data_IF_980562899513
#
_entry.id   IF_980562899513
#
_cell.length_a   1.000
_cell.length_b   1.000
_cell.length_c   1.000
_cell.angle_alpha   90.00
_cell.angle_beta   90.00
_cell.angle_gamma   90.00
#
_symmetry.space_group_name_H-M   'P 1'
#
loop_
_entity.id
_entity.type
_entity.pdbx_description
1 polymer ?
#
# COMPACT_ATOMS: atom_id res chain seq x y z
N UNK A 1 -6.62 -35.24 26.81
CA UNK A 1 -7.93 -35.05 26.66
C UNK A 1 -8.01 -33.70 27.39
N UNK A 2 -9.00 -33.25 26.57
CA UNK A 2 -10.67 -33.42 26.26
C UNK A 2 -10.71 -32.42 24.93
N UNK A 3 -11.98 -32.68 24.17
CA UNK A 3 -11.93 -32.28 22.81
C UNK A 3 -13.16 -30.77 23.23
N UNK A 4 -12.75 -29.70 22.49
CA UNK A 4 -13.58 -28.60 22.22
C UNK A 4 -13.74 -28.24 20.58
N UNK A 5 -14.65 -28.80 20.31
CA UNK A 5 -15.25 -28.57 18.75
C UNK A 5 -15.42 -27.26 19.26
N UNK A 6 -15.44 -26.15 18.36
CA UNK A 6 -16.05 -24.60 18.02
C UNK A 6 -15.15 -24.21 17.09
N UNK A 7 -16.27 -23.91 15.86
CA UNK A 7 -16.20 -23.90 14.82
C UNK A 7 -15.71 -22.18 14.31
N UNK A 8 -14.08 -22.55 14.25
CA UNK A 8 -13.34 -20.59 14.32
C UNK A 8 -12.29 -21.45 13.07
N UNK A 9 -12.44 -22.38 12.13
CA UNK A 9 -12.46 -22.59 10.45
C UNK A 9 -12.18 -20.89 9.47
N UNK A 10 -10.71 -20.09 9.80
CA UNK A 10 -10.52 -19.83 8.15
C UNK A 10 -9.34 -19.00 8.87
N UNK A 11 -9.62 -18.16 10.15
CA UNK A 11 -8.76 -17.08 10.44
C UNK A 11 -7.34 -17.42 10.75
N UNK A 12 -7.16 -18.30 11.25
CA UNK A 12 -5.67 -18.82 11.45
C UNK A 12 -4.07 -18.51 11.03
N UNK A 13 -4.41 -18.59 9.65
CA UNK A 13 -3.32 -18.75 8.58
C UNK A 13 -2.88 -18.05 7.47
N UNK A 14 -4.14 -16.74 7.32
CA UNK A 14 -3.64 -16.23 6.22
C UNK A 14 -2.93 -14.65 6.64
N UNK A 15 -2.24 -14.87 8.05
CA UNK A 15 -1.67 -12.97 7.83
C UNK A 15 -0.17 -13.27 8.40
N UNK A 16 0.25 -14.27 8.03
CA UNK A 16 2.04 -14.86 8.16
C UNK A 16 2.58 -14.75 6.99
N UNK A 17 2.41 -14.86 5.72
CA UNK A 17 3.37 -15.08 4.58
C UNK A 17 2.59 -14.20 2.90
N UNK A 18 2.40 -13.13 3.02
CA UNK A 18 2.51 -12.10 1.96
C UNK A 18 3.70 -11.67 1.70
N UNK A 19 4.49 -12.24 0.62
CA UNK A 19 5.76 -12.09 1.02
C UNK A 19 6.65 -11.32 1.69
N UNK A 20 7.82 -11.61 1.83
CA UNK A 20 8.98 -10.93 2.51
C UNK A 20 9.91 -10.58 1.46
N UNK A 21 9.72 -9.17 1.38
CA UNK A 21 10.95 -8.48 0.60
C UNK A 21 10.32 -8.27 -1.06
N UNK A 22 10.09 -9.74 -1.87
CA UNK A 22 9.66 -10.05 -3.05
C UNK A 22 8.70 -8.71 -3.64
N UNK A 23 7.53 -8.77 -3.67
CA UNK A 23 6.37 -7.43 -3.83
C UNK A 23 7.00 -6.06 -3.93
N UNK A 24 7.93 -5.32 -2.72
CA UNK A 24 7.70 -4.30 -2.36
C UNK A 24 9.27 -3.88 -3.43
N UNK A 25 10.61 -4.80 -3.77
CA UNK A 25 11.55 -5.10 -4.45
C UNK A 25 10.37 -4.77 -5.80
N UNK A 26 9.68 -5.53 -6.10
CA UNK A 26 8.84 -5.67 -7.97
C UNK A 26 8.76 -3.85 -7.75
N UNK A 27 7.67 -3.36 -6.78
CA UNK A 27 6.87 -2.15 -6.92
C UNK A 27 7.90 -1.13 -6.73
N UNK A 28 9.45 -0.94 -6.28
CA UNK A 28 10.19 -0.40 -6.13
C UNK A 28 11.01 0.16 -7.92
N UNK A 29 11.21 -1.66 -8.26
CA UNK A 29 11.59 -1.62 -9.65
C UNK A 29 11.31 -1.03 -10.50
N UNK A 30 9.08 -1.14 -10.60
CA UNK A 30 8.58 -0.54 -11.62
C UNK A 30 8.25 0.55 -11.68
N UNK A 31 8.21 1.57 -10.06
CA UNK A 31 8.48 2.62 -9.86
C UNK A 31 9.86 3.46 -10.37
N UNK A 32 10.98 2.67 -10.29
CA UNK A 32 11.95 3.05 -11.18
C UNK A 32 12.04 2.92 -12.53
N UNK A 33 11.11 2.09 -13.45
CA UNK A 33 11.23 1.61 -14.91
C UNK A 33 10.42 3.08 -14.78
N UNK A 34 9.12 3.23 -14.47
CA UNK A 34 8.27 4.13 -14.61
C UNK A 34 8.75 5.39 -14.34
N UNK A 35 9.30 5.97 -13.84
CA UNK A 35 9.73 7.62 -13.27
C UNK A 35 11.35 7.74 -13.88
N UNK A 36 12.09 6.69 -14.53
CA UNK A 36 13.46 6.45 -15.31
C UNK A 36 13.45 6.14 -16.81
N UNK A 37 11.91 5.60 -17.08
CA UNK A 37 12.12 5.58 -18.49
C UNK A 37 11.82 6.55 -19.76
N UNK A 38 10.61 7.60 -19.00
CA UNK A 38 10.41 8.46 -19.79
C UNK A 38 10.42 9.91 -19.15
N UNK A 39 10.72 11.28 -19.75
CA UNK A 39 10.63 12.52 -19.12
C UNK A 39 9.17 13.16 -18.76
N UNK A 40 8.65 12.52 -19.23
CA UNK A 40 6.65 13.03 -18.92
C UNK A 40 6.50 11.87 -17.91
N UNK A 41 7.10 10.78 -17.26
CA UNK A 41 6.65 10.15 -16.18
C UNK A 41 7.25 10.07 -15.27
N UNK A 42 8.33 10.93 -15.10
CA UNK A 42 9.43 11.38 -14.24
C UNK A 42 8.72 12.41 -12.65
N UNK A 43 7.28 12.84 -13.20
CA UNK A 43 6.80 13.88 -12.19
C UNK A 43 5.53 12.93 -11.43
N UNK A 44 5.29 11.61 -12.03
CA UNK A 44 3.95 11.76 -11.85
C UNK A 44 4.43 10.89 -10.10
N UNK A 45 2.91 11.44 -9.06
CA UNK A 45 2.54 11.05 -8.31
C UNK A 45 2.28 9.64 -8.06
N UNK A 46 2.91 8.82 -7.03
CA UNK A 46 2.48 7.65 -7.14
C UNK A 46 2.38 7.26 -5.65
N UNK A 47 0.96 6.97 -5.57
CA UNK A 47 -0.26 6.41 -3.93
C UNK A 47 -0.23 5.54 -3.96
N UNK A 48 0.46 4.61 -2.76
CA UNK A 48 -0.17 3.05 -2.43
C UNK A 48 -0.95 3.03 -1.86
N UNK A 49 -2.50 2.31 -2.41
CA UNK A 49 -3.39 2.28 -2.05
C UNK A 49 -3.52 0.36 -1.04
N UNK A 50 -3.58 0.08 0.19
CA UNK A 50 -3.78 -1.18 0.83
C UNK A 50 -5.58 -0.86 1.38
N UNK A 51 -5.87 -2.50 1.48
CA UNK A 51 -7.05 -2.80 1.78
C UNK A 51 -6.62 -3.53 3.13
N UNK A 52 -5.81 -3.74 3.54
CA UNK A 52 -5.37 -4.34 4.94
C UNK A 52 -3.97 -3.27 5.33
N UNK A 53 -4.35 -2.77 6.11
CA UNK A 53 -3.22 -1.98 7.05
C UNK A 53 -2.60 -2.58 7.97
N UNK A 54 -1.34 -3.48 7.23
CA UNK A 54 -0.65 -4.21 8.71
C UNK A 54 0.36 -2.89 8.87
N UNK A 55 0.93 -3.26 10.54
CA UNK A 55 2.02 -3.10 10.82
C UNK A 55 3.53 -2.66 9.36
N UNK A 56 3.73 -1.32 9.90
CA UNK A 56 5.06 -1.28 8.89
C UNK A 56 4.93 -1.38 7.43
N UNK A 57 3.71 -1.46 6.93
CA UNK A 57 3.47 -1.26 5.42
C UNK A 57 3.63 -0.78 4.41
N UNK A 58 3.27 0.91 5.70
CA UNK A 58 3.10 2.52 5.31
C UNK A 58 4.47 2.57 5.10
N UNK A 59 5.58 2.31 5.57
CA UNK A 59 7.11 2.18 5.66
C UNK A 59 7.89 1.91 4.77
N UNK A 60 7.29 0.45 4.36
CA UNK A 60 7.86 -0.06 3.13
C UNK A 60 7.39 0.68 1.64
N UNK A 61 6.24 0.78 1.64
CA UNK A 61 5.24 1.31 0.32
C UNK A 61 6.36 2.48 0.14
N UNK A 62 6.64 3.69 1.33
CA UNK A 62 7.43 4.90 1.43
C UNK A 62 8.49 4.21 0.75
N UNK A 63 9.80 3.32 1.41
CA UNK A 63 10.85 2.65 1.11
C UNK A 63 10.86 2.45 -0.06
N UNK A 64 9.99 1.72 -0.89
CA UNK A 64 9.99 1.17 -2.29
C UNK A 64 9.80 2.62 -2.91
N UNK A 65 9.42 3.66 -2.99
CA UNK A 65 9.51 5.22 -3.53
C UNK A 65 8.06 5.39 -4.07
N UNK A 66 7.03 5.10 -3.58
CA UNK A 66 5.48 5.55 -3.37
C UNK A 66 5.75 7.11 -2.69
N UNK A 67 5.54 7.58 -2.76
CA UNK A 67 5.33 9.62 -2.69
C UNK A 67 4.42 9.68 -1.84
N UNK A 68 2.85 8.35 -1.52
CA UNK A 68 2.17 8.67 -0.61
C UNK A 68 1.81 7.09 -0.14
N UNK A 69 1.15 6.82 0.99
CA UNK A 69 0.30 5.61 1.45
C UNK A 69 -1.42 6.02 1.80
N UNK A 70 -2.22 5.02 1.55
CA UNK A 70 -3.84 5.41 1.67
C UNK A 70 -4.01 3.33 2.29
N UNK A 71 -4.69 3.96 3.41
CA UNK A 71 -5.58 2.41 3.66
C UNK A 71 -7.28 2.59 3.31
N UNK A 72 -7.11 1.65 3.15
CA UNK A 72 -9.10 1.37 2.55
C UNK A 72 -9.80 0.97 3.96
N UNK A 73 -11.05 1.51 4.67
CA UNK A 73 -11.70 1.97 3.79
C UNK A 73 -11.72 3.78 3.60
N UNK A 74 -11.58 4.19 1.93
CA UNK A 74 -11.45 5.80 2.04
C UNK A 74 -12.51 6.35 2.19
N UNK A 75 -12.69 7.02 2.75
CA UNK A 75 -13.87 8.35 3.00
C UNK A 75 -13.51 9.26 1.46
N UNK A 76 -14.39 9.35 1.47
CA UNK A 76 -14.79 9.81 -0.19
C UNK A 76 -15.23 11.26 0.11
N UNK A 77 -15.19 11.72 1.07
CA UNK A 77 -15.49 13.50 1.53
C UNK A 77 -13.69 13.63 1.76
N UNK A 78 -13.17 13.11 2.48
CA UNK A 78 -11.60 13.57 3.23
C UNK A 78 -10.93 13.24 1.61
N UNK A 79 -10.96 12.21 1.07
CA UNK A 79 -10.57 11.95 0.11
C UNK A 79 -9.67 13.14 -0.94
N UNK A 80 -10.43 13.88 -1.50
CA UNK A 80 -10.38 14.92 -2.13
C UNK A 80 -9.30 15.61 -1.71
N UNK A 81 -9.35 15.89 -0.77
CA UNK A 81 -8.44 16.87 0.01
C UNK A 81 -6.99 16.04 0.85
N UNK A 82 -7.10 15.17 0.39
CA UNK A 82 -5.89 14.45 0.86
C UNK A 82 -5.32 14.30 -0.52
N UNK A 83 -6.03 13.59 -1.84
CA UNK A 83 -5.06 13.89 -3.17
C UNK A 83 -4.46 15.37 -3.52
N UNK A 84 -5.66 16.40 -3.44
CA UNK A 84 -4.97 17.63 -3.23
C UNK A 84 -3.88 18.23 -2.41
N UNK A 85 -3.59 17.20 -1.14
CA UNK A 85 -2.48 17.62 -0.92
C UNK A 85 -0.93 17.22 -1.23
N UNK A 86 -0.98 16.01 -2.18
CA UNK A 86 0.08 15.21 -2.84
C UNK A 86 0.38 16.10 -4.25
N UNK A 87 -0.63 16.70 -4.66
CA UNK A 87 -0.81 17.39 -5.81
C UNK A 87 -0.45 19.37 -5.80
N UNK A 88 -0.11 19.12 -4.48
CA UNK A 88 0.50 20.71 -4.06
C UNK A 88 -0.54 22.16 -4.55
N UNK A 89 -2.08 21.02 -5.17
CA UNK A 89 -3.04 22.07 -4.90
C UNK A 89 -3.78 22.21 -3.94
N UNK A 90 -4.11 23.74 -3.57
CA UNK A 90 -5.11 23.96 -2.27
C UNK A 90 -6.90 23.78 -3.35
N UNK A 91 -7.48 23.08 -3.02
CA UNK A 91 -8.99 22.79 -3.18
C UNK A 91 -9.85 23.45 -2.34
#
# INVERSE_FOLDING_TARGET
MAFGIGVSGLYCQCQANYDRFGILQLISKLLQLYKGFHPATRDIIIIALTASAMKGDQEKALQAGCDGYITKPIDTRAFPNTIARFLGSEI
#
